data_IF_179762956123
#
_entry.id   IF_179762956123
#
_cell.length_a   1.000
_cell.length_b   1.000
_cell.length_c   1.000
_cell.angle_alpha   90.00
_cell.angle_beta   90.00
_cell.angle_gamma   90.00
#
_symmetry.space_group_name_H-M   'P 1'
#
loop_
_entity.id
_entity.type
_entity.pdbx_description
1 polymer ?
#
# COMPACT_ATOMS: atom_id res chain seq x y z
N UNK A 1 2.12 -3.98 30.54
CA UNK A 1 0.62 -5.05 30.62
C UNK A 1 -0.43 -3.87 29.88
N UNK A 2 0.02 -2.90 31.14
CA UNK A 2 -2.01 -2.52 31.14
C UNK A 2 -1.63 -1.19 29.63
N UNK A 3 -0.87 -0.52 29.16
CA UNK A 3 -0.45 0.11 27.87
C UNK A 3 -1.31 -1.17 26.64
N UNK A 4 -1.06 -2.19 26.32
CA UNK A 4 -1.06 -3.24 25.54
C UNK A 4 -2.77 -3.61 25.22
N UNK A 5 -3.08 -3.47 26.90
CA UNK A 5 -5.36 -3.70 26.70
C UNK A 5 -5.95 -2.38 26.60
N UNK A 6 -5.40 -1.33 26.51
CA UNK A 6 -6.27 0.15 26.28
C UNK A 6 -6.48 0.26 24.76
N UNK A 7 -7.64 0.41 24.24
CA UNK A 7 -7.59 0.13 22.96
C UNK A 7 -7.53 2.13 22.61
N UNK A 8 -7.03 2.71 21.10
CA UNK A 8 -7.16 3.34 20.69
C UNK A 8 -8.37 4.70 20.93
N UNK A 9 -8.01 5.23 22.06
CA UNK A 9 -9.17 5.99 22.26
C UNK A 9 -8.93 8.11 22.39
N UNK A 10 -9.22 8.47 21.73
CA UNK A 10 -9.09 10.27 21.71
C UNK A 10 -9.63 11.00 23.14
N UNK A 11 -10.75 10.16 23.86
CA UNK A 11 -11.45 10.88 24.47
C UNK A 11 -11.18 10.90 25.98
N UNK A 12 -9.98 9.76 26.19
CA UNK A 12 -10.16 9.14 27.83
C UNK A 12 -8.81 9.24 28.30
N UNK A 13 -8.53 10.00 29.27
CA UNK A 13 -6.88 9.86 29.69
C UNK A 13 -6.75 8.68 31.20
N UNK A 14 -6.67 8.01 30.93
CA UNK A 14 -6.10 7.03 32.13
C UNK A 14 -5.37 7.32 33.23
N UNK A 15 -5.02 7.60 34.43
CA UNK A 15 -3.71 7.87 35.08
C UNK A 15 -3.84 6.76 36.24
N UNK A 16 -2.59 6.10 36.47
CA UNK A 16 -2.57 5.36 36.96
C UNK A 16 -1.06 5.83 38.11
N UNK A 17 -1.19 5.91 39.72
CA UNK A 17 -0.30 6.47 40.08
C UNK A 17 0.56 7.78 39.75
N UNK A 18 -0.20 8.54 39.14
CA UNK A 18 0.22 10.10 38.78
C UNK A 18 0.67 9.90 37.36
N UNK A 19 1.03 8.75 37.07
CA UNK A 19 1.79 8.71 35.43
C UNK A 19 0.48 8.39 34.61
N UNK A 20 0.05 9.15 33.48
CA UNK A 20 -0.59 8.65 32.32
C UNK A 20 -0.40 7.45 31.79
N UNK A 21 -1.17 6.96 31.33
CA UNK A 21 -0.99 5.72 30.53
C UNK A 21 -1.32 5.57 29.29
N UNK A 22 -0.44 5.74 28.09
CA UNK A 22 -0.59 6.11 26.58
C UNK A 22 -0.40 5.02 26.10
N UNK A 23 -1.55 4.10 25.62
CA UNK A 23 -2.13 2.77 24.41
C UNK A 23 -0.81 2.72 24.10
N UNK A 24 -0.22 1.45 23.89
CA UNK A 24 0.99 1.14 22.79
C UNK A 24 0.66 0.95 21.25
N UNK A 25 -1.10 1.22 21.10
CA UNK A 25 -1.07 1.26 19.74
C UNK A 25 -0.97 3.14 19.15
N UNK A 26 -0.51 3.89 20.06
CA UNK A 26 -0.29 5.27 19.60
C UNK A 26 0.98 5.25 19.53
N UNK A 27 2.16 4.13 19.54
CA UNK A 27 3.56 4.57 19.04
C UNK A 27 3.52 4.32 17.91
N UNK A 28 2.05 3.49 17.14
CA UNK A 28 2.03 2.84 15.37
C UNK A 28 2.52 4.52 14.98
N UNK A 29 3.73 4.15 13.89
CA UNK A 29 3.76 5.75 13.22
C UNK A 29 2.11 5.76 11.96
N UNK A 30 1.85 7.42 11.65
CA UNK A 30 0.50 7.35 10.98
C UNK A 30 1.27 8.09 9.46
N UNK A 31 0.95 7.03 8.34
CA UNK A 31 1.33 7.08 7.40
C UNK A 31 0.91 8.14 6.81
N UNK A 32 -0.80 8.69 6.92
CA UNK A 32 -1.70 9.91 6.69
C UNK A 32 -2.71 9.93 7.74
N UNK A 33 -3.42 11.24 8.08
CA UNK A 33 -4.13 11.65 8.61
C UNK A 33 -5.16 12.50 7.57
N UNK A 34 -6.80 12.25 7.25
CA UNK A 34 -7.48 12.94 7.11
C UNK A 34 -8.37 13.92 7.83
N UNK A 35 -8.90 14.99 7.97
CA UNK A 35 -10.13 15.65 8.44
C UNK A 35 -10.89 15.75 7.88
N UNK A 36 -12.32 15.40 7.69
CA UNK A 36 -13.48 15.47 7.13
C UNK A 36 -14.01 16.98 7.36
N UNK A 37 -14.02 17.50 6.10
CA UNK A 37 -14.78 18.85 5.21
C UNK A 37 -13.57 19.12 5.55
N UNK A 38 -11.64 18.89 5.41
CA UNK A 38 -11.12 19.79 4.70
C UNK A 38 -9.76 18.73 3.78
N UNK A 39 -9.75 17.58 4.05
CA UNK A 39 -8.82 16.69 3.42
C UNK A 39 -9.38 16.08 2.25
N UNK A 40 -11.12 16.05 2.28
CA UNK A 40 -11.72 14.91 1.02
C UNK A 40 -12.29 16.22 0.17
N UNK A 41 -12.34 15.84 -0.73
CA UNK A 41 -13.01 16.57 -2.49
C UNK A 41 -14.05 16.02 -3.06
N UNK A 42 -14.47 15.19 -2.94
CA UNK A 42 -15.95 14.56 -3.11
C UNK A 42 -16.81 15.63 -3.07
N UNK A 43 -17.78 16.22 -4.41
CA UNK A 43 -19.12 16.92 -4.50
C UNK A 43 -20.70 15.88 -4.26
N UNK A 44 -20.49 14.66 -4.35
CA UNK A 44 -21.47 13.47 -4.21
C UNK A 44 -21.48 12.62 -3.79
N UNK A 45 -22.13 11.58 -3.19
CA UNK A 45 -22.52 10.40 -3.25
C UNK A 45 -23.68 9.83 -3.76
N UNK A 46 -24.01 8.88 -3.94
CA UNK A 46 -24.93 7.94 -4.64
C UNK A 46 -25.79 6.98 -3.28
N UNK A 47 -26.72 7.58 -3.21
CA UNK A 47 -27.81 6.98 -2.13
C UNK A 47 -29.09 6.44 -2.91
N UNK A 48 -29.02 5.14 -3.15
CA UNK A 48 -30.17 4.33 -3.80
C UNK A 48 -30.84 4.50 -4.99
N UNK A 49 -29.30 4.98 -5.46
CA UNK A 49 -29.56 5.25 -7.39
C UNK A 49 -29.42 7.27 -7.33
N UNK A 50 -30.12 7.81 -6.55
CA UNK A 50 -29.99 9.16 -6.49
C UNK A 50 -28.30 9.96 -6.07
N UNK A 51 -27.92 10.60 -6.99
CA UNK A 51 -26.89 11.58 -6.64
C UNK A 51 -27.49 12.54 -5.78
N UNK A 52 -26.75 12.39 -4.51
CA UNK A 52 -26.86 13.65 -2.97
C UNK A 52 -25.71 14.44 -3.21
N UNK A 53 -26.17 15.35 -3.36
CA UNK A 53 -24.60 16.53 -3.12
C UNK A 53 -23.99 16.63 -1.78
N UNK A 54 -22.63 16.91 -1.75
CA UNK A 54 -22.19 16.67 -0.58
C UNK A 54 -21.52 18.36 -0.22
N UNK A 55 -21.58 19.06 0.58
CA UNK A 55 -20.65 20.29 0.97
C UNK A 55 -19.79 20.82 2.21
N UNK A 56 -18.73 20.68 1.60
CA UNK A 56 -17.34 20.66 2.87
C UNK A 56 -17.21 22.32 3.23
N UNK A 57 -16.73 22.19 4.64
CA UNK A 57 -17.26 23.97 5.30
C UNK A 57 -16.01 23.11 6.30
N UNK A 58 -15.10 24.42 6.69
CA UNK A 58 -14.22 24.68 7.87
C UNK A 58 -14.70 25.06 9.22
N UNK A 59 -16.04 25.97 9.05
CA UNK A 59 -16.21 26.77 10.06
C UNK A 59 -18.06 25.99 10.60
N UNK A 60 -18.35 25.94 11.66
CA UNK A 60 -17.61 26.56 12.44
C UNK A 60 -16.45 25.54 13.19
N UNK A 61 -16.85 24.19 12.47
CA UNK A 61 -15.60 23.55 12.56
C UNK A 61 -15.69 22.74 11.34
N UNK A 62 -14.49 21.67 10.76
CA UNK A 62 -14.60 20.44 9.55
C UNK A 62 -15.92 19.81 9.57
N UNK A 63 -16.28 19.93 8.59
CA UNK A 63 -17.20 19.07 8.27
C UNK A 63 -17.85 18.97 6.76
N UNK A 64 -18.81 17.82 6.59
CA UNK A 64 -19.37 17.77 5.60
C UNK A 64 -20.84 17.88 5.45
N UNK A 65 -21.48 18.00 4.79
CA UNK A 65 -22.86 18.26 5.00
C UNK A 65 -23.70 17.86 3.88
N UNK A 66 -24.31 17.01 3.82
CA UNK A 66 -25.12 15.89 2.96
C UNK A 66 -26.46 16.35 2.99
N UNK A 67 -26.67 16.53 1.41
CA UNK A 67 -28.00 17.59 1.15
C UNK A 67 -29.28 16.59 1.45
N UNK A 68 -30.21 17.43 2.79
CA UNK A 68 -31.46 16.43 2.99
C UNK A 68 -30.83 15.44 3.51
N UNK A 69 -29.60 15.46 4.35
CA UNK A 69 -29.54 14.29 5.45
C UNK A 69 -29.05 14.66 6.89
N UNK A 70 -27.70 15.04 6.41
CA UNK A 70 -27.13 16.36 7.65
C UNK A 70 -25.61 16.66 7.77
N UNK A 71 -25.20 17.00 9.11
CA UNK A 71 -23.41 17.03 8.79
C UNK A 71 -22.95 15.77 9.45
N UNK A 72 -21.09 15.19 8.96
CA UNK A 72 -20.50 14.27 9.12
C UNK A 72 -19.02 15.07 9.78
N UNK A 73 -18.70 14.79 10.95
CA UNK A 73 -17.62 15.44 10.91
C UNK A 73 -16.48 14.25 11.38
N UNK A 74 -15.12 14.36 11.81
CA UNK A 74 -14.05 13.52 12.12
C UNK A 74 -13.04 13.19 11.64
N UNK A 75 -12.41 12.41 11.94
CA UNK A 75 -11.03 12.18 11.21
C UNK A 75 -10.61 10.40 10.83
N UNK A 76 -9.82 10.50 9.80
CA UNK A 76 -9.70 9.14 9.04
C UNK A 76 -8.01 8.98 9.80
N UNK A 77 -7.56 8.17 9.81
CA UNK A 77 -5.90 7.66 9.27
C UNK A 77 -5.90 6.39 9.10
N UNK A 78 -4.76 6.41 8.87
CA UNK A 78 -3.73 5.10 8.07
C UNK A 78 -2.96 4.66 8.72
N UNK A 79 -2.47 3.83 9.44
CA UNK A 79 -1.25 3.71 9.99
C UNK A 79 -0.30 2.68 9.31
N UNK A 80 1.20 2.70 9.86
CA UNK A 80 2.04 1.64 9.49
C UNK A 80 1.96 0.36 9.41
N UNK A 81 1.75 0.30 10.67
CA UNK A 81 1.57 -1.06 11.12
C UNK A 81 -0.30 -1.36 11.47
N UNK A 82 -0.54 -2.99 11.74
CA UNK A 82 -1.63 -3.27 12.15
C UNK A 82 -1.81 -2.64 13.34
N UNK A 83 -3.10 -1.80 13.74
CA UNK A 83 -3.71 -1.75 14.73
C UNK A 83 -5.05 -2.51 15.33
N UNK A 84 -5.00 -3.23 14.35
CA UNK A 84 -6.46 -4.68 14.87
C UNK A 84 -5.23 -5.82 15.89
N UNK A 85 -5.90 -6.48 16.36
CA UNK A 85 -5.04 -7.54 17.27
C UNK A 85 -4.99 -7.38 18.72
N UNK A 86 -5.01 -8.54 19.39
CA UNK A 86 -3.81 -7.77 21.14
C UNK A 86 -5.22 -7.99 21.72
N UNK A 87 -4.48 -7.61 23.08
CA UNK A 87 -5.39 -7.84 24.37
C UNK A 87 -6.62 -6.81 24.40
N UNK A 88 -6.38 -5.86 23.50
CA UNK A 88 -7.56 -4.94 23.87
C UNK A 88 -8.40 -4.77 22.78
N UNK A 89 -8.43 -5.81 21.77
CA UNK A 89 -9.53 -6.20 20.93
C UNK A 89 -11.18 -6.55 21.29
N UNK A 90 -10.79 -8.08 22.89
CA UNK A 90 -11.56 -7.71 23.68
C UNK A 90 -12.02 -6.78 24.32
N UNK A 91 -12.01 -5.81 24.37
CA UNK A 91 -12.74 -4.55 25.25
C UNK A 91 -13.19 -3.52 24.12
N UNK A 92 -12.53 -3.51 22.98
CA UNK A 92 -13.07 -1.96 21.99
C UNK A 92 -12.02 -2.33 20.80
N UNK A 93 -12.69 -2.01 19.66
CA UNK A 93 -12.04 -2.32 18.94
C UNK A 93 -11.12 -0.70 18.06
N UNK A 94 -9.99 -1.16 18.21
CA UNK A 94 -9.05 -0.16 17.70
C UNK A 94 -8.99 0.55 16.08
N UNK A 95 -9.52 -0.36 15.25
CA UNK A 95 -9.47 -0.25 13.77
C UNK A 95 -10.73 -0.30 13.39
N UNK A 96 -11.06 0.19 12.26
CA UNK A 96 -12.48 0.35 11.18
C UNK A 96 -13.30 1.34 12.03
N UNK A 97 -14.87 0.98 11.59
CA UNK A 97 -15.35 2.09 11.74
C UNK A 97 -15.73 2.52 12.73
N UNK A 98 -15.58 3.69 13.55
CA UNK A 98 -16.23 4.23 14.77
C UNK A 98 -16.91 5.24 14.62
N UNK A 99 -18.27 4.73 14.28
CA UNK A 99 -19.38 5.87 13.76
C UNK A 99 -19.74 6.35 15.71
N UNK A 100 -19.49 7.60 15.34
CA UNK A 100 -20.85 8.30 16.87
C UNK A 100 -21.73 9.22 16.88
N UNK A 101 -22.72 8.74 17.72
CA UNK A 101 -24.42 8.99 17.69
C UNK A 101 -24.07 10.03 18.79
N UNK A 102 -24.49 11.39 18.98
CA UNK A 102 -24.85 12.16 20.29
C UNK A 102 -23.73 11.72 21.79
N UNK A 103 -22.27 11.35 21.14
CA UNK A 103 -21.10 10.56 22.20
C UNK A 103 -21.10 9.14 22.01
N UNK A 104 -22.08 8.46 21.59
CA UNK A 104 -21.67 7.27 22.19
C UNK A 104 -21.77 6.86 20.64
N UNK A 105 -20.93 5.15 20.34
CA UNK A 105 -20.45 4.50 19.68
C UNK A 105 -21.73 3.69 19.15
N UNK A 106 -22.26 3.94 17.66
CA UNK A 106 -23.17 2.15 17.57
C UNK A 106 -22.51 1.18 16.25
N UNK A 107 -23.51 0.70 16.45
CA UNK A 107 -23.31 -0.80 15.96
C UNK A 107 -21.67 -1.38 16.62
N UNK A 108 -21.00 -1.37 17.90
CA UNK A 108 -20.47 -1.77 18.30
C UNK A 108 -18.99 -3.01 17.74
N UNK A 109 -20.21 -3.86 17.53
CA UNK A 109 -20.57 -5.55 17.11
C UNK A 109 -20.34 -5.84 15.60
N UNK A 110 -20.34 -4.88 14.79
CA UNK A 110 -20.03 -4.63 13.75
C UNK A 110 -19.52 -4.02 13.11
N UNK A 111 -17.85 -3.95 13.02
CA UNK A 111 -16.89 -3.10 12.79
C UNK A 111 -16.69 -2.68 11.33
N UNK A 112 -17.34 -3.41 10.25
CA UNK A 112 -17.47 -2.76 9.13
C UNK A 112 -18.60 -2.22 8.53
N UNK A 113 -19.49 -2.20 9.79
CA UNK A 113 -20.89 -0.87 9.74
C UNK A 113 -21.72 -1.57 8.52
N UNK A 114 -21.84 -2.91 7.87
CA UNK A 114 -22.47 -3.49 6.50
C UNK A 114 -22.33 -3.50 5.57
N UNK A 115 -20.70 -2.97 5.73
CA UNK A 115 -20.55 -2.73 4.09
C UNK A 115 -19.12 -4.19 3.69
N UNK A 116 -18.99 -4.31 2.88
CA UNK A 116 -18.65 -6.04 2.04
C UNK A 116 -17.38 -5.36 1.52
N UNK A 117 -16.66 -6.64 1.41
CA UNK A 117 -15.54 -6.51 0.26
C UNK A 117 -14.30 -5.64 0.69
N UNK A 118 -13.86 -5.01 1.99
CA UNK A 118 -13.13 -4.09 2.46
C UNK A 118 -11.95 -5.33 2.37
N UNK A 119 -10.46 -4.86 2.46
CA UNK A 119 -9.22 -5.48 2.18
C UNK A 119 -9.10 -5.39 3.36
N UNK A 120 -8.91 -6.37 3.77
CA UNK A 120 -8.37 -7.16 5.15
C UNK A 120 -7.39 -6.27 5.79
N UNK A 121 -6.07 -5.92 5.13
CA UNK A 121 -5.18 -5.35 5.58
C UNK A 121 -4.83 -3.77 5.50
N UNK A 122 -5.56 -3.26 4.51
CA UNK A 122 -5.88 -1.93 4.78
C UNK A 122 -6.37 -1.98 6.00
N UNK A 123 -7.70 -2.25 5.99
CA UNK A 123 -8.30 -2.36 7.24
C UNK A 123 -7.89 -2.95 8.78
N UNK A 124 -6.59 -3.45 9.06
CA UNK A 124 -6.02 -3.91 9.72
C UNK A 124 -5.31 -2.64 9.80
N UNK A 125 -5.21 -1.72 9.69
CA UNK A 125 -4.22 -0.17 9.67
C UNK A 125 -5.18 1.06 9.95
N UNK A 126 -6.70 0.37 9.44
CA UNK A 126 -7.40 1.91 8.98
C UNK A 126 -8.15 2.11 10.37
N UNK A 127 -8.11 3.27 10.79
CA UNK A 127 -9.68 3.81 11.69
C UNK A 127 -9.96 5.17 11.26
N UNK A 128 -11.55 5.20 10.93
CA UNK A 128 -12.22 6.29 11.18
C UNK A 128 -13.17 6.51 12.03
N UNK A 129 -12.65 7.95 12.44
CA UNK A 129 -13.89 7.99 14.06
C UNK A 129 -14.69 9.10 13.33
N UNK A 130 -15.86 8.89 13.07
CA UNK A 130 -16.81 9.60 12.57
C UNK A 130 -18.13 9.86 13.52
N UNK A 131 -18.16 11.52 13.39
CA UNK A 131 -19.51 11.97 14.08
C UNK A 131 -20.99 12.07 13.25
N UNK A 132 -22.30 11.52 13.73
CA UNK A 132 -23.21 11.28 12.38
C UNK A 132 -24.33 11.53 13.27
N UNK A 133 -24.78 12.92 13.61
CA UNK A 133 -25.25 12.87 14.56
C UNK A 133 -27.18 12.78 13.91
N UNK A 134 -27.35 12.57 12.56
CA UNK A 134 -28.34 12.65 12.36
C UNK A 134 -29.20 11.13 12.37
N UNK A 135 -28.62 10.29 12.58
CA UNK A 135 -28.66 8.69 12.87
C UNK A 135 -28.89 8.78 14.23
N UNK A 136 -29.40 9.55 14.92
CA UNK A 136 -29.70 9.60 16.04
C UNK A 136 -31.34 9.03 15.95
N UNK A 137 -32.22 9.51 15.20
CA UNK A 137 -33.95 9.31 15.10
C UNK A 137 -34.08 7.56 14.10
N UNK A 138 -33.01 7.39 13.93
CA UNK A 138 -32.79 6.06 13.22
C UNK A 138 -32.34 4.62 13.97
N UNK A 139 -31.43 4.84 15.56
CA UNK A 139 -31.24 3.87 16.19
C UNK A 139 -32.33 3.22 16.56
N UNK A 140 -32.47 2.05 16.72
CA UNK A 140 -33.44 1.01 16.85
C UNK A 140 -34.06 0.98 18.47
N UNK A 141 -34.99 0.48 18.72
CA UNK A 141 -35.12 0.59 19.93
C UNK A 141 -34.76 -0.51 20.99
N UNK A 142 -33.98 -1.47 20.76
CA UNK A 142 -32.67 -2.44 21.38
C UNK A 142 -31.49 -1.07 21.74
N UNK A 143 -31.35 0.18 20.65
CA UNK A 143 -30.33 0.24 20.75
C UNK A 143 -28.60 -0.02 20.33
N UNK A 144 -28.95 -1.25 19.87
CA UNK A 144 -28.20 -1.84 19.26
C UNK A 144 -28.08 -2.17 18.00
N UNK A 145 -28.92 -1.66 16.92
CA UNK A 145 -29.02 -1.31 15.69
C UNK A 145 -29.40 0.18 14.82
N UNK A 146 -29.32 0.05 13.87
CA UNK A 146 -29.68 0.95 12.88
C UNK A 146 -30.80 0.75 12.23
N UNK A 147 -31.82 1.32 12.04
CA UNK A 147 -32.80 1.08 11.06
C UNK A 147 -32.29 1.20 9.89
N UNK A 148 -32.91 0.07 8.64
CA UNK A 148 -32.38 0.47 7.36
C UNK A 148 -33.16 2.06 7.03
N UNK A 149 -32.68 2.86 6.53
CA UNK A 149 -32.93 3.87 5.97
C UNK A 149 -31.65 4.40 5.07
N UNK A 150 -32.79 5.80 4.45
CA UNK A 150 -31.35 6.78 3.37
C UNK A 150 -30.10 7.33 3.91
N UNK A 151 -30.46 7.71 5.38
CA UNK A 151 -29.29 8.23 6.00
C UNK A 151 -28.35 6.98 6.53
N UNK A 152 -28.67 5.96 6.83
CA UNK A 152 -27.53 4.70 6.90
C UNK A 152 -27.19 4.13 5.93
N UNK A 153 -27.78 4.58 4.73
CA UNK A 153 -26.89 4.25 3.34
C UNK A 153 -26.23 5.02 2.98
N UNK A 154 -26.49 6.53 2.99
CA UNK A 154 -25.60 7.47 3.07
C UNK A 154 -24.40 7.62 4.15
N UNK A 155 -24.58 6.87 5.20
CA UNK A 155 -23.55 6.90 6.10
C UNK A 155 -22.41 5.97 5.27
N UNK A 156 -22.80 4.79 5.30
CA UNK A 156 -21.95 3.61 4.66
C UNK A 156 -21.36 4.16 3.19
N UNK A 157 -22.03 4.89 2.54
CA UNK A 157 -21.13 5.08 1.07
C UNK A 157 -20.43 6.31 1.36
N UNK A 158 -19.88 6.73 2.49
CA UNK A 158 -19.35 8.09 2.83
C UNK A 158 -18.71 7.39 3.66
N UNK A 159 -18.70 6.05 4.41
CA UNK A 159 -17.38 5.60 4.94
C UNK A 159 -16.80 4.40 3.84
N UNK A 160 -17.29 3.94 2.91
CA UNK A 160 -16.57 3.53 1.97
C UNK A 160 -15.72 4.38 1.26
N UNK A 161 -15.94 5.46 0.51
CA UNK A 161 -15.15 6.31 0.48
C UNK A 161 -14.27 6.94 1.22
N UNK A 162 -14.14 6.52 2.33
CA UNK A 162 -13.16 7.24 3.02
C UNK A 162 -12.26 5.93 3.30
N UNK A 163 -12.64 4.81 3.47
CA UNK A 163 -11.83 3.42 3.37
C UNK A 163 -11.18 3.13 1.90
N UNK A 164 -11.82 3.88 0.80
CA UNK A 164 -10.91 3.47 -0.79
C UNK A 164 -9.75 4.92 -0.50
N UNK A 165 -9.98 5.76 -0.16
CA UNK A 165 -8.89 6.76 0.30
C UNK A 165 -8.04 6.19 0.74
N UNK A 166 -7.86 5.78 1.73
CA UNK A 166 -7.14 4.62 2.56
C UNK A 166 -6.25 4.20 1.48
N UNK A 167 -7.28 2.82 1.22
CA UNK A 167 -6.58 1.98 0.29
C UNK A 167 -5.90 2.36 -0.75
N UNK A 168 -6.18 3.79 -1.44
CA UNK A 168 -5.26 4.01 -2.19
C UNK A 168 -3.81 4.58 -1.81
N UNK A 169 -4.41 5.50 -0.97
CA UNK A 169 -2.77 5.55 0.23
C UNK A 169 -1.87 4.99 0.66
N UNK A 170 -2.54 3.42 0.73
CA UNK A 170 -1.48 2.33 1.52
C UNK A 170 -0.56 1.81 0.10
N UNK A 171 -1.57 1.62 -0.87
CA UNK A 171 -0.77 1.28 -2.16
C UNK A 171 -0.16 2.13 -2.66
N UNK A 172 0.18 3.10 -2.57
CA UNK A 172 0.93 4.11 -3.40
C UNK A 172 1.61 4.43 -1.94
N UNK A 173 1.96 3.83 -1.02
CA UNK A 173 3.04 3.75 0.39
C UNK A 173 4.12 2.81 -0.38
N UNK A 174 3.33 1.86 -0.15
CA UNK A 174 4.23 0.60 -0.50
C UNK A 174 4.53 0.67 -2.18
N UNK A 175 3.82 1.06 -3.21
CA UNK A 175 4.51 1.44 -4.17
C UNK A 175 6.10 2.74 -4.44
N UNK A 176 5.76 3.86 -3.34
CA UNK A 176 7.07 4.50 -2.58
C UNK A 176 7.87 3.70 -1.93
N UNK A 177 8.14 2.99 -0.99
CA UNK A 177 8.46 2.26 0.00
C UNK A 177 9.09 1.34 -0.42
N UNK A 178 8.84 1.00 -1.64
CA UNK A 178 9.74 -0.21 -2.28
C UNK A 178 11.00 0.55 -2.67
N UNK A 179 12.23 0.39 -2.82
CA UNK A 179 13.46 0.58 -2.45
C UNK A 179 13.99 2.25 -2.84
N UNK A 180 13.10 3.12 -2.59
CA UNK A 180 13.82 4.21 -3.16
C UNK A 180 15.46 4.15 -2.41
N UNK A 181 16.03 5.06 -3.52
CA UNK A 181 17.32 4.98 -3.38
C UNK A 181 18.01 5.21 -1.99
N UNK A 182 18.78 4.29 -1.79
CA UNK A 182 19.97 4.22 -0.76
C UNK A 182 19.53 3.25 0.16
N UNK A 183 18.52 2.73 1.01
CA UNK A 183 18.20 2.37 2.37
C UNK A 183 18.05 1.31 1.47
N UNK A 184 17.56 0.11 1.08
CA UNK A 184 17.57 -1.02 0.66
C UNK A 184 19.07 -1.49 0.18
N UNK A 185 19.55 -1.12 -0.63
CA UNK A 185 20.96 -1.61 -1.54
C UNK A 185 21.98 -0.92 -1.21
N UNK A 186 21.86 -0.07 -0.15
CA UNK A 186 23.17 1.19 0.60
C UNK A 186 22.93 0.17 2.18
N UNK A 187 21.97 -0.33 2.71
CA UNK A 187 21.52 -1.01 3.79
C UNK A 187 21.66 -2.81 4.06
N UNK A 188 21.52 -2.88 4.74
CA UNK A 188 20.94 -4.71 5.25
C UNK A 188 20.80 -5.57 4.52
N UNK A 189 20.09 -5.01 3.07
CA UNK A 189 19.88 -6.09 2.22
C UNK A 189 21.15 -5.94 0.96
N UNK A 190 21.64 -4.61 0.83
CA UNK A 190 22.82 -4.94 -0.03
C UNK A 190 24.61 -5.55 0.80
N UNK A 191 24.08 -5.32 1.60
CA UNK A 191 25.12 -6.22 2.53
C UNK A 191 25.05 -7.82 2.72
N UNK A 192 23.85 -7.65 2.27
CA UNK A 192 23.01 -9.44 2.26
C UNK A 192 22.97 -10.08 0.58
N UNK A 193 23.13 -9.59 0.27
CA UNK A 193 21.99 -10.18 -1.40
C UNK A 193 23.69 -9.61 -2.28
N UNK A 194 24.10 -10.95 -2.93
CA UNK A 194 24.98 -10.80 -3.83
C UNK A 194 24.75 -10.23 -5.23
N UNK A 195 25.17 -8.93 -4.99
CA UNK A 195 24.92 -8.44 -6.82
C UNK A 195 26.09 -8.20 -7.27
N UNK A 196 27.18 -8.76 -6.79
CA UNK A 196 28.38 -9.27 -7.54
C UNK A 196 28.06 -9.70 -8.97
N UNK A 197 27.06 -10.86 -9.17
CA UNK A 197 27.11 -11.56 -10.40
C UNK A 197 26.37 -10.20 -11.25
N UNK A 198 25.16 -9.44 -10.48
CA UNK A 198 24.90 -8.60 -12.01
C UNK A 198 25.70 -7.51 -12.22
N UNK A 199 26.71 -6.80 -11.10
CA UNK A 199 28.33 -6.28 -11.26
C UNK A 199 28.88 -6.68 -12.97
N UNK A 200 29.51 -8.08 -13.15
CA UNK A 200 30.21 -8.79 -13.91
C UNK A 200 29.66 -9.12 -14.78
N UNK A 201 27.96 -9.45 -14.91
CA UNK A 201 27.38 -9.57 -16.37
C UNK A 201 26.75 -8.22 -16.45
N UNK A 202 26.42 -7.36 -16.39
CA UNK A 202 26.38 -6.04 -16.48
C UNK A 202 28.46 -5.29 -17.62
N UNK A 203 29.04 -5.73 -16.75
CA UNK A 203 30.33 -5.11 -17.30
C UNK A 203 30.76 -5.80 -18.57
N UNK A 204 30.37 -7.12 -18.38
CA UNK A 204 30.82 -8.08 -19.62
C UNK A 204 29.82 -7.81 -20.40
N UNK A 205 28.49 -7.99 -20.68
CA UNK A 205 27.55 -7.51 -21.91
C UNK A 205 27.63 -6.01 -22.21
N UNK A 206 28.18 -4.85 -21.43
CA UNK A 206 28.65 -3.83 -22.20
C UNK A 206 29.13 -3.80 -23.08
N UNK A 207 30.11 -5.18 -23.32
CA UNK A 207 31.08 -5.01 -24.39
C UNK A 207 30.67 -5.53 -25.32
N UNK A 208 29.72 -5.86 -25.38
CA UNK A 208 28.60 -6.74 -26.13
C UNK A 208 26.95 -6.62 -26.43
N UNK A 209 26.45 -5.13 -26.25
CA UNK A 209 25.52 -5.00 -26.12
C UNK A 209 24.44 -5.98 -26.52
N UNK A 210 24.43 -5.65 -28.35
CA UNK A 210 23.36 -6.80 -28.85
C UNK A 210 23.44 -8.43 -28.31
N UNK A 211 24.78 -8.67 -27.26
CA UNK A 211 24.00 -10.16 -26.73
C UNK A 211 23.56 -10.27 -25.64
N UNK A 212 23.46 -8.67 -24.85
CA UNK A 212 22.77 -9.00 -23.92
C UNK A 212 21.30 -10.03 -23.44
N UNK A 213 21.11 -10.93 -22.10
CA UNK A 213 19.81 -11.55 -22.24
C UNK A 213 18.49 -10.62 -22.00
N UNK A 214 17.05 -10.99 -22.23
CA UNK A 214 16.12 -10.38 -22.44
C UNK A 214 15.87 -9.99 -20.82
N UNK A 215 16.34 -10.20 -19.89
CA UNK A 215 16.51 -9.84 -18.66
C UNK A 215 16.71 -8.45 -18.49
N UNK A 216 18.26 -7.84 -19.25
CA UNK A 216 19.12 -7.37 -19.25
C UNK A 216 18.73 -6.12 -20.46
N UNK A 217 18.40 -4.62 -20.13
CA UNK A 217 17.92 -3.86 -20.92
C UNK A 217 19.10 -2.75 -21.49
N UNK A 218 20.02 -2.69 -22.25
CA UNK A 218 20.84 -1.96 -23.02
C UNK A 218 20.78 -0.90 -23.58
N UNK A 219 19.39 -0.91 -24.40
CA UNK A 219 19.00 -0.60 -26.03
C UNK A 219 19.12 1.67 -25.74
N UNK A 220 19.16 1.54 -24.30
CA UNK A 220 19.24 2.96 -24.11
C UNK A 220 20.69 3.38 -23.67
N UNK A 221 21.64 2.53 -24.19
CA UNK A 221 23.35 2.97 -23.79
C UNK A 221 23.66 3.05 -25.31
N UNK A 222 23.76 4.77 -25.59
CA UNK A 222 24.14 5.08 -26.87
C UNK A 222 25.48 4.81 -27.26
N UNK A 223 26.86 5.16 -26.24
CA UNK A 223 28.06 5.11 -26.55
C UNK A 223 28.45 3.90 -25.38
N UNK A 224 28.48 2.36 -25.55
CA UNK A 224 29.10 1.55 -24.64
C UNK A 224 30.06 1.72 -24.16
N UNK A 225 30.56 2.23 -24.73
CA UNK A 225 32.32 2.39 -24.46
C UNK A 225 32.49 3.36 -23.38
N UNK A 226 32.14 4.65 -23.38
CA UNK A 226 32.39 5.75 -22.27
C UNK A 226 31.05 5.30 -21.47
N UNK A 227 29.95 4.84 -21.66
CA UNK A 227 29.04 4.19 -20.61
C UNK A 227 29.58 3.19 -19.59
N UNK A 228 30.62 2.24 -20.12
CA UNK A 228 31.31 1.00 -19.55
C UNK A 228 32.32 1.47 -18.82
N UNK A 229 32.69 2.62 -19.18
CA UNK A 229 34.09 3.28 -18.39
C UNK A 229 33.63 4.37 -17.39
N UNK A 230 32.73 5.00 -17.08
CA UNK A 230 31.94 5.35 -16.22
C UNK A 230 31.02 4.37 -15.26
N UNK A 231 30.62 2.98 -15.88
CA UNK A 231 29.71 2.27 -14.69
C UNK A 231 31.17 2.05 -13.91
N UNK A 232 32.75 1.32 -14.09
CA UNK A 232 33.81 0.64 -13.64
C UNK A 232 34.31 1.68 -12.97
N UNK A 233 34.09 3.51 -12.68
CA UNK A 233 34.62 4.22 -12.07
C UNK A 233 33.67 4.32 -10.74
N UNK A 234 32.48 4.52 -11.25
CA UNK A 234 31.17 4.70 -10.43
C UNK A 234 30.64 4.28 -9.23
N UNK A 235 30.62 2.56 -9.88
CA UNK A 235 29.62 1.88 -9.72
C UNK A 235 29.95 0.21 -9.30
N UNK A 236 30.76 0.28 -9.78
CA UNK A 236 31.47 -1.56 -9.73
C UNK A 236 32.11 -1.27 -7.87
N UNK A 237 31.78 -2.12 -7.33
CA UNK A 237 32.11 -2.13 -5.83
C UNK A 237 31.41 -1.11 -4.80
N UNK A 238 30.10 -0.25 -5.23
CA UNK A 238 29.14 0.26 -4.51
C UNK A 238 28.03 -0.53 -4.86
N UNK A 239 27.42 -1.81 -4.42
CA UNK A 239 25.93 -2.03 -4.84
C UNK A 239 24.94 -1.02 -4.35
N UNK A 240 25.17 -0.58 -3.59
CA UNK A 240 24.28 0.63 -3.60
C UNK A 240 23.40 1.85 -5.12
N UNK A 241 24.76 1.35 -6.33
CA UNK A 241 24.41 2.14 -6.86
C UNK A 241 23.86 1.60 -7.96
N UNK A 242 23.88 -0.05 -8.15
CA UNK A 242 23.55 -1.31 -8.78
C UNK A 242 21.90 -1.28 -9.23
N UNK A 243 21.40 -0.85 -8.35
CA UNK A 243 20.05 -0.36 -7.97
C UNK A 243 19.57 0.40 -7.59
N UNK A 244 18.96 1.53 -8.02
CA UNK A 244 18.47 2.35 -7.61
C UNK A 244 16.95 2.69 -7.20
N UNK A 245 16.59 2.00 -7.99
CA UNK A 245 14.89 1.44 -7.31
C UNK A 245 14.57 0.47 -7.96
N UNK A 246 13.25 -0.20 -7.63
CA UNK A 246 12.12 -0.80 -8.68
C UNK A 246 11.06 -0.64 -8.88
N UNK A 247 10.52 -0.67 -10.06
CA UNK A 247 9.47 0.33 -10.70
C UNK A 247 8.28 -0.32 -11.73
N UNK A 248 7.05 -0.16 -11.13
CA UNK A 248 6.44 -0.65 -11.92
C UNK A 248 5.81 0.50 -13.17
N UNK A 249 6.12 -0.50 -14.60
CA UNK A 249 6.03 0.37 -16.10
C UNK A 249 5.37 -0.19 -16.92
N UNK A 250 4.31 0.67 -17.53
CA UNK A 250 3.36 0.02 -18.92
C UNK A 250 4.48 -0.62 -19.50
N UNK A 251 4.50 -1.93 -19.78
CA UNK A 251 5.60 -2.82 -20.70
C UNK A 251 4.25 -2.95 -21.65
N UNK A 252 4.90 -4.00 -22.73
CA UNK A 252 4.12 -4.50 -23.54
C UNK A 252 3.33 -6.06 -23.04
N UNK A 253 2.97 -6.17 -23.24
CA UNK A 253 1.61 -7.35 -22.50
C UNK A 253 2.09 -8.72 -23.07
N UNK A 254 2.85 -8.87 -23.82
CA UNK A 254 4.01 -10.48 -24.39
C UNK A 254 5.45 -10.01 -23.82
N UNK A 255 5.76 -8.27 -23.20
CA UNK A 255 6.95 -8.84 -22.90
C UNK A 255 7.40 -9.89 -20.84
N UNK A 256 7.98 -10.01 -21.10
CA UNK A 256 8.48 -10.79 -19.44
C UNK A 256 7.85 -9.52 -18.47
N UNK A 257 7.78 -10.38 -16.90
CA UNK A 257 7.43 -9.89 -16.11
C UNK A 257 8.53 -8.99 -15.54
N UNK A 258 9.70 -9.17 -15.88
CA UNK A 258 10.89 -8.57 -15.19
C UNK A 258 12.02 -8.31 -16.30
N UNK A 259 12.56 -6.94 -15.82
CA UNK A 259 14.12 -6.48 -16.71
C UNK A 259 14.67 -5.73 -15.85
N UNK A 260 15.86 -5.13 -16.35
CA UNK A 260 16.70 -4.74 -15.24
C UNK A 260 16.82 -3.61 -16.57
N UNK A 261 17.23 -2.33 -16.32
CA UNK A 261 17.18 -1.29 -17.31
C UNK A 261 18.39 -0.79 -16.36
N UNK A 262 19.78 -1.04 -17.45
CA UNK A 262 21.14 -0.89 -17.15
C UNK A 262 21.81 0.49 -17.30
N UNK A 263 20.94 1.33 -17.54
CA UNK A 263 20.99 3.17 -18.21
C UNK A 263 20.41 3.72 -16.46
N UNK A 264 19.10 3.56 -16.38
CA UNK A 264 18.44 4.11 -15.35
C UNK A 264 19.29 2.92 -13.87
N UNK A 265 19.61 2.07 -14.05
CA UNK A 265 19.85 1.54 -12.79
C UNK A 265 18.44 0.83 -12.06
N UNK A 266 17.31 0.99 -12.86
CA UNK A 266 16.04 0.29 -12.55
C UNK A 266 15.75 -0.89 -12.74
N UNK A 267 15.21 -1.89 -11.74
CA UNK A 267 14.19 -3.26 -12.03
C UNK A 267 12.97 -2.78 -12.51
N UNK A 268 12.45 -3.13 -13.82
CA UNK A 268 11.20 -2.77 -14.28
C UNK A 268 10.49 -4.17 -14.39
N UNK A 269 9.47 -3.76 -12.87
CA UNK A 269 8.04 -5.00 -13.47
C UNK A 269 7.14 -4.55 -14.29
N UNK A 270 6.54 -5.71 -15.11
CA UNK A 270 5.57 -5.21 -16.09
C UNK A 270 4.44 -4.97 -15.46
N UNK A 271 3.54 -3.93 -15.60
CA UNK A 271 2.21 -3.66 -15.22
C UNK A 271 1.00 -4.31 -15.94
N UNK A 272 1.53 -4.48 -16.90
CA UNK A 272 0.55 -5.35 -17.91
C UNK A 272 0.52 -6.70 -18.14
N UNK A 273 1.43 -7.37 -17.82
CA UNK A 273 1.81 -8.99 -17.55
C UNK A 273 1.01 -9.09 -16.57
N UNK A 274 -0.01 -10.03 -17.19
CA UNK A 274 -0.75 -11.02 -16.89
C UNK A 274 -1.12 -11.32 -14.98
N UNK A 275 -0.01 -12.25 -14.54
CA UNK A 275 0.74 -11.94 -13.21
C UNK A 275 0.50 -10.52 -12.18
N UNK A 276 0.96 -9.80 -13.32
CA UNK A 276 1.48 -8.13 -12.25
C UNK A 276 -0.76 -7.65 -12.11
N UNK A 277 -1.28 -7.67 -13.36
CA UNK A 277 -2.73 -7.25 -13.43
C UNK A 277 -3.60 -8.33 -12.17
N UNK A 278 -3.08 -9.33 -11.62
CA UNK A 278 -4.02 -10.22 -10.75
C UNK A 278 -3.19 -9.75 -9.40
N UNK A 279 -2.12 -10.15 -9.01
CA UNK A 279 -2.08 -9.56 -8.13
C UNK A 279 -1.11 -8.46 -7.83
N UNK A 280 -1.48 -7.01 -8.02
CA UNK A 280 -1.21 -5.72 -7.69
C UNK A 280 -2.32 -5.04 -7.35
N UNK A 281 -3.81 -5.39 -6.92
CA UNK A 281 -4.81 -4.77 -6.45
C UNK A 281 -4.36 -4.28 -4.63
N UNK A 282 -3.86 -4.96 -4.08
CA UNK A 282 -3.77 -4.63 -2.82
C UNK A 282 -2.32 -4.44 -2.39
N UNK A 283 -1.82 -3.12 -1.31
CA UNK A 283 -0.69 -3.39 -0.63
C UNK A 283 -0.02 -4.83 -0.73
N UNK A 284 -0.61 -6.10 -0.27
CA UNK A 284 0.42 -7.06 0.04
C UNK A 284 0.64 -7.73 -0.84
N UNK A 285 -0.51 -7.88 -2.09
CA UNK A 285 -0.41 -8.40 -3.13
C UNK A 285 1.03 -7.56 -4.04
N UNK A 286 0.72 -6.62 -4.20
CA UNK A 286 1.72 -5.82 -5.08
C UNK A 286 2.94 -6.03 -3.80
N UNK A 287 3.34 -6.21 -2.77
CA UNK A 287 4.75 -6.18 -1.98
C UNK A 287 5.20 -8.03 -2.15
N UNK A 288 4.19 -8.80 -2.57
CA UNK A 288 4.50 -10.11 -2.46
C UNK A 288 4.52 -9.62 -4.04
N UNK A 289 4.17 -9.47 -4.82
CA UNK A 289 4.52 -9.44 -6.22
C UNK A 289 6.03 -8.46 -6.89
N UNK A 290 6.34 -7.93 -5.79
CA UNK A 290 7.82 -7.52 -6.18
C UNK A 290 9.06 -8.00 -5.74
N UNK A 291 8.72 -8.40 -4.32
CA UNK A 291 9.50 -9.49 -3.48
C UNK A 291 9.49 -11.09 -4.46
N UNK A 292 8.34 -11.63 -5.20
CA UNK A 292 8.85 -12.41 -6.11
C UNK A 292 9.37 -11.90 -7.45
N UNK A 293 9.28 -11.10 -7.60
CA UNK A 293 10.24 -10.14 -9.23
C UNK A 293 11.78 -9.97 -8.71
N UNK A 294 11.31 -9.81 -7.59
CA UNK A 294 13.32 -9.83 -7.21
C UNK A 294 14.12 -11.14 -7.23
N UNK A 295 13.59 -11.73 -6.34
CA UNK A 295 13.98 -12.81 -6.21
C UNK A 295 13.97 -13.63 -7.89
N UNK A 296 13.66 -13.71 -8.80
CA UNK A 296 13.31 -14.13 -9.61
C UNK A 296 14.82 -13.41 -10.81
N UNK A 297 14.86 -12.02 -10.82
CA UNK A 297 15.77 -11.34 -11.49
C UNK A 297 17.57 -11.71 -10.56
N UNK A 298 16.99 -11.68 -9.48
CA UNK A 298 18.26 -12.10 -8.47
C UNK A 298 18.73 -13.95 -9.18
N UNK A 299 17.68 -14.72 -9.17
CA UNK A 299 18.51 -16.10 -9.07
C UNK A 299 18.57 -16.15 -10.82
N UNK A 300 17.96 -15.47 -12.03
CA UNK A 300 18.48 -15.71 -13.24
C UNK A 300 20.07 -14.52 -13.64
N UNK A 301 20.19 -13.77 -12.63
CA UNK A 301 21.36 -13.18 -13.00
C UNK A 301 22.34 -14.29 -11.99
N UNK A 302 22.38 -14.47 -11.13
CA UNK A 302 23.04 -15.78 -10.44
C UNK A 302 23.49 -17.00 -11.25
N UNK A 303 22.51 -17.45 -12.13
CA UNK A 303 22.21 -18.64 -13.15
C UNK A 303 23.39 -18.40 -13.99
N UNK A 304 23.27 -16.73 -14.79
CA UNK A 304 24.46 -16.73 -15.44
C UNK A 304 25.96 -16.84 -14.99
N UNK A 305 26.23 -16.01 -14.05
CA UNK A 305 27.13 -15.65 -13.52
C UNK A 305 27.87 -17.13 -13.03
N UNK A 306 27.31 -18.19 -12.64
CA UNK A 306 27.30 -19.56 -12.30
C UNK A 306 27.94 -20.38 -13.64
N UNK A 307 27.64 -19.79 -14.65
CA UNK A 307 27.96 -20.14 -15.97
C UNK A 307 26.73 -21.05 -16.71
N UNK A 308 25.63 -20.55 -16.38
CA UNK A 308 24.51 -21.32 -16.93
C UNK A 308 24.67 -20.66 -18.26
N UNK A 309 24.49 -21.27 -19.76
CA UNK A 309 24.34 -21.23 -20.86
C UNK A 309 23.24 -20.15 -21.35
N UNK A 310 23.66 -19.01 -21.81
CA UNK A 310 22.35 -17.64 -22.78
C UNK A 310 20.60 -18.74 -22.69
N UNK A 311 20.94 -19.54 -23.57
CA UNK A 311 19.94 -20.75 -24.54
C UNK A 311 19.15 -21.37 -23.07
N UNK A 312 20.26 -21.81 -22.49
CA UNK A 312 18.98 -22.18 -20.96
C UNK A 312 18.34 -21.47 -20.05
N UNK A 313 19.05 -20.45 -19.44
CA UNK A 313 18.74 -19.39 -19.43
C UNK A 313 17.05 -18.46 -20.24
N UNK A 314 17.26 -18.56 -21.43
CA UNK A 314 16.26 -18.43 -21.96
C UNK A 314 15.06 -19.54 -22.02
N UNK A 315 15.32 -20.55 -21.89
CA UNK A 315 14.01 -21.88 -22.04
C UNK A 315 13.61 -21.72 -20.63
N UNK A 316 14.41 -22.00 -19.41
CA UNK A 316 13.89 -21.70 -18.24
C UNK A 316 12.78 -20.32 -17.83
N UNK A 317 13.69 -19.42 -18.53
CA UNK A 317 13.14 -17.82 -18.36
C UNK A 317 11.46 -17.76 -18.84
N UNK A 318 11.21 -18.84 -20.26
CA UNK A 318 10.24 -18.64 -20.73
C UNK A 318 9.37 -19.50 -19.99
N UNK A 319 10.01 -21.03 -19.76
CA UNK A 319 8.94 -21.38 -19.02
C UNK A 319 8.30 -20.66 -17.81
N UNK A 320 8.98 -20.01 -17.06
CA UNK A 320 8.56 -19.62 -15.91
C UNK A 320 7.46 -18.18 -16.38
N UNK A 321 7.14 -17.59 -17.26
CA UNK A 321 6.39 -16.47 -17.83
C UNK A 321 5.40 -17.00 -18.33
N UNK A 322 5.78 -18.84 -18.79
CA UNK A 322 4.19 -19.35 -19.13
C UNK A 322 3.49 -19.94 -18.32
N UNK A 323 4.60 -20.32 -16.88
CA UNK A 323 3.87 -20.67 -15.49
C UNK A 323 3.44 -19.12 -14.82
N UNK A 324 3.77 -18.03 -14.89
CA UNK A 324 2.83 -16.76 -14.31
C UNK A 324 1.77 -16.65 -15.87
N UNK A 325 1.78 -16.55 -16.23
CA UNK A 325 0.61 -16.66 -17.47
C UNK A 325 -0.36 -17.58 -16.94
N UNK A 326 0.40 -18.98 -16.32
CA UNK A 326 -1.00 -19.55 -16.35
C UNK A 326 -1.98 -19.78 -14.88
N UNK A 327 -0.94 -18.67 -13.70
CA UNK A 327 -1.35 -18.93 -12.33
C UNK A 327 -2.27 -17.41 -12.01
N UNK A 328 -2.00 -17.08 -13.11
CA UNK A 328 -2.69 -15.37 -13.09
C UNK A 328 -4.49 -15.63 -13.37
#
# INVERSE_FOLDING_TARGET
>A
LLRSTLPLGDTIRICLNSEVIIPKKLDTPIIQEWIIGTDYDFESINVEGEEIKVSHHEKPYPHIEIEGIGEVTGRVRLFADKISGGRSEGIESSNGFIVNVLGRNILPDDPYFGLDNLNHSTWAAFRATVKANYLDGKISVDREGVAMSRELTATREILMRFFNTARQKAKKAVEESWPTPGDAIAGKIGERMPFQPLERLVDDYLRAPSQAPDFLDTKHVDDAVQFRKKWREEIVGSPEKLVKRTVMSELDPTEKLIRYDVFTQEIIINKNHPFSMEYSDSPEQLRMLQDSALVEFLTDTYMLDSGLPEDRLSEISDYRDRMHRLVA
#
